data_IF_671926203762
#
_entry.id   IF_671926203762
#
_cell.length_a   1.000
_cell.length_b   1.000
_cell.length_c   1.000
_cell.angle_alpha   90.00
_cell.angle_beta   90.00
_cell.angle_gamma   90.00
#
_symmetry.space_group_name_H-M   'P 1'
#
loop_
_entity.id
_entity.type
_entity.pdbx_description
1 polymer ?
#
# COMPACT_ATOMS: atom_id res chain seq x y z
N UNK A 1 54.10 26.32 -23.70
CA UNK A 1 53.27 26.88 -22.28
C UNK A 1 51.32 27.03 -23.05
N UNK A 2 51.21 27.55 -24.15
CA UNK A 2 49.72 28.00 -24.31
C UNK A 2 48.90 26.77 -24.27
N UNK A 3 49.39 25.94 -25.33
CA UNK A 3 48.93 24.59 -25.43
C UNK A 3 48.73 23.53 -23.92
N UNK A 4 49.56 23.39 -23.37
CA UNK A 4 49.38 22.58 -22.52
C UNK A 4 48.09 23.27 -21.30
N UNK A 5 47.93 24.99 -20.95
CA UNK A 5 47.37 25.69 -19.80
C UNK A 5 45.84 25.15 -20.77
N UNK A 6 45.67 25.41 -22.29
CA UNK A 6 44.15 25.19 -22.50
C UNK A 6 43.61 23.75 -22.30
N UNK A 7 44.65 22.68 -22.61
CA UNK A 7 44.41 21.06 -22.69
C UNK A 7 44.08 20.79 -20.80
N UNK A 8 44.65 21.61 -19.67
CA UNK A 8 44.38 21.66 -18.74
C UNK A 8 43.24 22.19 -18.07
N UNK A 9 42.79 23.44 -18.67
CA UNK A 9 41.69 23.94 -18.79
C UNK A 9 40.17 23.23 -19.06
N UNK A 10 40.58 22.58 -20.14
CA UNK A 10 39.56 21.32 -20.84
C UNK A 10 38.85 20.03 -20.33
N UNK A 11 40.20 19.73 -19.24
CA UNK A 11 40.25 18.80 -18.09
C UNK A 11 39.64 18.97 -16.98
N UNK A 12 39.44 19.70 -16.68
CA UNK A 12 39.05 20.44 -15.49
C UNK A 12 37.48 20.84 -15.98
N UNK A 13 37.37 21.24 -16.56
CA UNK A 13 35.76 21.07 -16.86
C UNK A 13 35.03 20.32 -17.70
N UNK A 14 35.84 18.96 -18.16
CA UNK A 14 34.95 17.72 -18.20
C UNK A 14 34.87 17.66 -16.83
N UNK A 15 35.78 17.28 -15.60
CA UNK A 15 35.78 16.52 -15.00
C UNK A 15 34.37 16.90 -13.68
N UNK A 16 34.15 18.19 -13.98
CA UNK A 16 32.79 19.14 -12.93
C UNK A 16 31.90 18.08 -13.72
N UNK A 17 31.58 17.78 -14.61
CA UNK A 17 29.86 16.82 -15.23
C UNK A 17 29.78 15.80 -15.14
N UNK A 18 31.12 14.63 -14.37
CA UNK A 18 30.89 13.68 -14.34
C UNK A 18 30.73 12.80 -12.89
N UNK A 19 31.02 14.24 -12.33
CA UNK A 19 30.61 13.53 -10.90
C UNK A 19 29.07 14.32 -10.14
N UNK A 20 28.54 13.65 -10.71
CA UNK A 20 26.75 14.23 -10.39
C UNK A 20 26.53 12.90 -9.86
N UNK A 21 27.27 12.76 -8.66
CA UNK A 21 27.20 11.50 -7.22
C UNK A 21 25.62 12.11 -7.08
N UNK A 22 24.84 11.08 -6.79
CA UNK A 22 23.43 10.90 -6.57
C UNK A 22 23.70 11.16 -4.96
N UNK A 23 22.55 12.43 -4.89
CA UNK A 23 22.79 13.43 -3.88
C UNK A 23 22.27 12.34 -2.73
N UNK A 24 23.18 11.07 -2.15
CA UNK A 24 22.46 10.14 -1.17
C UNK A 24 22.72 10.58 0.78
N UNK A 25 22.14 12.23 0.58
CA UNK A 25 21.61 12.78 1.48
C UNK A 25 20.43 13.92 1.61
N UNK A 26 19.81 13.35 0.33
CA UNK A 26 18.67 13.84 0.39
C UNK A 26 17.52 12.59 0.77
N UNK A 27 17.01 12.53 2.05
CA UNK A 27 16.01 12.10 2.62
C UNK A 27 14.60 12.32 1.68
N UNK A 28 14.63 11.68 0.60
CA UNK A 28 13.57 11.04 0.03
C UNK A 28 12.32 9.86 0.55
N UNK A 29 11.46 10.76 1.77
CA UNK A 29 10.03 9.92 2.20
C UNK A 29 9.93 9.08 0.91
N UNK A 30 10.53 7.60 0.47
CA UNK A 30 9.92 6.86 0.04
C UNK A 30 8.68 6.21 0.50
N UNK A 31 7.26 6.11 0.05
CA UNK A 31 6.35 5.40 0.23
C UNK A 31 6.69 3.78 0.45
N UNK A 32 6.24 3.42 1.65
CA UNK A 32 5.82 1.60 1.91
C UNK A 32 5.54 1.01 0.25
N UNK A 33 6.68 0.10 0.21
CA UNK A 33 6.26 -0.61 -1.08
C UNK A 33 5.28 -1.65 -0.68
N UNK A 34 3.70 -1.34 -1.48
CA UNK A 34 2.60 -2.35 -0.74
C UNK A 34 2.04 -3.32 -1.78
N UNK A 35 2.87 -3.77 -2.77
CA UNK A 35 2.91 -4.48 -3.88
C UNK A 35 3.04 -6.25 -3.41
N UNK A 36 2.35 -7.21 -4.34
CA UNK A 36 2.11 -8.35 -3.85
C UNK A 36 1.62 -8.64 -5.03
N UNK A 37 1.61 -10.01 -5.25
CA UNK A 37 1.45 -11.12 -6.50
C UNK A 37 -0.11 -10.67 -6.83
N UNK A 38 -0.02 -10.57 -8.05
CA UNK A 38 -1.00 -10.82 -9.04
C UNK A 38 -2.06 -11.85 -8.71
N UNK A 39 -3.15 -11.64 -8.33
CA UNK A 39 -4.51 -12.67 -7.52
C UNK A 39 -5.06 -13.28 -8.90
N UNK A 40 -5.44 -14.48 -8.70
CA UNK A 40 -6.32 -15.01 -9.59
C UNK A 40 -7.83 -14.74 -9.40
N UNK A 41 -8.53 -14.26 -8.40
CA UNK A 41 -9.76 -13.87 -7.99
C UNK A 41 -10.34 -15.04 -7.34
N UNK A 42 -9.55 -16.26 -6.70
CA UNK A 42 -10.01 -17.42 -5.92
C UNK A 42 -9.55 -17.21 -4.16
N UNK A 43 -8.74 -16.01 -4.05
CA UNK A 43 -8.77 -15.56 -2.89
C UNK A 43 -9.32 -15.59 -1.77
N UNK A 44 -9.41 -16.39 -0.46
CA UNK A 44 -10.10 -16.17 0.42
C UNK A 44 -10.18 -14.63 1.28
N UNK A 45 -8.94 -14.22 1.03
CA UNK A 45 -8.39 -13.34 1.89
C UNK A 45 -8.52 -11.54 1.31
N UNK A 46 -8.75 -11.80 0.20
CA UNK A 46 -9.11 -10.36 -0.31
C UNK A 46 -10.14 -9.60 -0.05
N UNK A 47 -11.05 -10.11 0.51
CA UNK A 47 -12.50 -9.24 0.90
C UNK A 47 -13.57 -10.38 1.81
N UNK A 48 -14.75 -10.13 1.81
CA UNK A 48 -15.57 -10.59 2.63
C UNK A 48 -16.08 -12.42 1.66
N UNK A 49 -15.97 -13.79 2.60
CA UNK A 49 -16.13 -14.80 2.11
C UNK A 49 -17.31 -14.76 1.66
N UNK A 50 -17.24 -15.36 0.45
CA UNK A 50 -18.78 -15.83 -0.40
C UNK A 50 -18.32 -17.31 -0.46
N UNK A 51 -19.10 -18.45 0.68
CA UNK A 51 -19.37 -19.79 0.72
C UNK A 51 -20.02 -20.08 -0.85
N UNK A 52 -19.41 -21.10 -1.26
CA UNK A 52 -20.39 -21.93 -2.37
C UNK A 52 -20.28 -20.82 -3.77
N UNK A 53 -19.24 -19.87 -3.49
CA UNK A 53 -19.15 -18.90 -5.08
C UNK A 53 -18.16 -19.58 -6.07
N UNK A 54 -18.72 -19.65 -7.41
CA UNK A 54 -18.52 -20.01 -8.30
C UNK A 54 -17.02 -19.30 -8.42
N UNK A 55 -15.87 -19.80 -9.54
CA UNK A 55 -14.77 -18.52 -9.83
C UNK A 55 -15.10 -17.43 -10.32
N UNK A 56 -16.52 -17.48 -11.55
CA UNK A 56 -17.24 -16.36 -11.54
C UNK A 56 -18.05 -15.55 -11.16
N UNK A 57 -18.19 -15.91 -9.75
CA UNK A 57 -18.77 -15.00 -8.68
C UNK A 57 -17.77 -14.13 -7.92
N UNK A 58 -16.40 -15.27 -7.53
CA UNK A 58 -15.59 -14.44 -6.84
C UNK A 58 -14.89 -13.61 -7.49
N UNK A 59 -15.12 -14.00 -9.04
CA UNK A 59 -13.81 -12.45 -10.19
C UNK A 59 -15.28 -11.36 -9.97
N UNK A 60 -16.08 -11.46 -9.86
CA UNK A 60 -17.23 -10.83 -9.93
C UNK A 60 -17.34 -10.04 -8.17
N UNK A 61 -16.77 -10.33 -7.31
CA UNK A 61 -16.76 -9.84 -6.32
C UNK A 61 -15.16 -9.10 -6.09
N UNK A 62 -14.46 -9.83 -6.76
CA UNK A 62 -13.13 -9.17 -6.83
C UNK A 62 -13.67 -7.49 -7.84
N UNK A 63 -13.55 -7.32 -8.64
CA UNK A 63 -14.65 -6.24 -9.82
C UNK A 63 -15.23 -5.23 -8.66
N UNK A 64 -15.70 -5.93 -7.95
CA UNK A 64 -16.47 -5.19 -7.34
C UNK A 64 -16.14 -4.43 -5.92
N UNK A 65 -15.01 -4.98 -5.32
CA UNK A 65 -14.47 -4.56 -4.28
C UNK A 65 -13.45 -3.60 -5.01
N UNK A 66 -12.91 -3.65 -5.69
CA UNK A 66 -12.55 -2.45 -6.41
C UNK A 66 -12.54 -1.74 -7.23
N UNK A 67 -14.42 -1.22 -7.36
CA UNK A 67 -14.68 -0.16 -8.05
C UNK A 67 -14.95 0.06 -6.39
N UNK A 68 -15.35 -0.32 -5.25
CA UNK A 68 -16.13 0.06 -3.94
C UNK A 68 -15.00 0.50 -3.40
N UNK A 69 -13.52 0.47 -3.52
CA UNK A 69 -12.26 1.18 -2.94
C UNK A 69 -12.30 2.33 -3.84
N UNK A 70 -12.39 2.53 -5.06
CA UNK A 70 -12.27 3.26 -5.74
C UNK A 70 -13.04 4.35 -5.70
N UNK A 71 -14.37 4.47 -5.41
CA UNK A 71 -15.24 5.26 -4.92
C UNK A 71 -14.91 5.60 -3.69
N UNK A 72 -14.75 5.06 -2.69
CA UNK A 72 -14.21 5.12 -1.27
C UNK A 72 -12.98 6.22 -1.27
N UNK A 73 -11.82 6.27 -2.20
CA UNK A 73 -11.03 6.96 -2.40
C UNK A 73 -11.50 8.36 -3.02
N UNK A 74 -12.59 8.40 -4.16
CA UNK A 74 -13.05 9.54 -4.67
C UNK A 74 -13.46 10.20 -3.70
N UNK A 75 -14.00 9.91 -2.68
CA UNK A 75 -14.96 10.53 -1.43
C UNK A 75 -13.24 11.38 -0.35
N UNK A 76 -12.72 9.94 -0.25
CA UNK A 76 -11.92 10.64 1.09
C UNK A 76 -10.34 10.87 1.03
N UNK A 77 -9.88 11.29 -0.10
CA UNK A 77 -9.14 11.57 -0.83
C UNK A 77 -8.38 13.08 -1.32
N UNK A 78 -9.23 13.53 -1.11
CA UNK A 78 -9.85 14.71 -1.76
C UNK A 78 -8.86 16.01 -1.22
N UNK A 79 -8.32 15.92 0.03
CA UNK A 79 -6.98 16.45 0.37
C UNK A 79 -6.12 16.57 -0.14
N UNK A 80 -5.83 15.62 -1.49
CA UNK A 80 -4.67 15.74 -2.22
C UNK A 80 -5.39 15.96 -3.74
N UNK A 81 -5.34 17.12 -4.18
CA UNK A 81 -6.08 16.54 -5.74
C UNK A 81 -5.16 16.32 -6.68
N UNK A 82 -4.07 16.28 -6.91
CA UNK A 82 -2.80 15.63 -7.42
C UNK A 82 -2.89 14.00 -7.46
N UNK A 83 -3.96 13.15 -7.16
CA UNK A 83 -4.44 11.92 -6.99
C UNK A 83 -5.25 11.99 -8.15
N UNK A 84 -6.27 12.77 -8.60
CA UNK A 84 -7.19 12.88 -9.63
C UNK A 84 -7.95 11.55 -8.91
N UNK A 85 -8.22 11.82 -7.75
CA UNK A 85 -9.37 9.97 -7.32
C UNK A 85 -10.84 10.74 -8.17
N UNK A 86 -11.35 11.71 -8.14
CA UNK A 86 -13.09 11.71 -8.41
C UNK A 86 -12.54 11.45 -10.10
N UNK A 87 -12.26 12.80 -10.82
CA UNK A 87 -11.98 12.35 -12.31
C UNK A 87 -11.64 11.25 -12.62
N UNK A 88 -10.64 10.25 -11.85
CA UNK A 88 -10.63 8.74 -12.71
C UNK A 88 -11.61 7.96 -12.41
N UNK A 89 -12.06 7.90 -10.69
CA UNK A 89 -13.69 7.47 -10.99
C UNK A 89 -14.43 7.60 -11.81
N UNK A 90 -14.90 9.08 -11.87
CA UNK A 90 -15.87 8.97 -13.06
C UNK A 90 -15.67 8.64 -14.50
N UNK A 91 -14.51 8.77 -15.06
CA UNK A 91 -13.69 8.08 -16.03
C UNK A 91 -14.28 6.62 -16.21
N UNK A 92 -13.32 5.98 -15.10
CA UNK A 92 -14.32 4.07 -15.06
C UNK A 92 -15.57 3.67 -14.77
N UNK A 93 -16.18 4.81 -14.59
CA UNK A 93 -17.85 4.68 -14.07
C UNK A 93 -18.11 4.71 -15.76
N UNK A 94 -17.95 5.92 -16.73
CA UNK A 94 -18.24 5.89 -17.75
C UNK A 94 -17.58 4.97 -19.29
N UNK A 95 -16.14 4.33 -18.66
CA UNK A 95 -15.66 3.46 -19.75
C UNK A 95 -15.94 1.88 -19.14
N UNK A 96 -16.00 1.96 -17.90
CA UNK A 96 -16.18 0.07 -17.89
C UNK A 96 -17.23 0.19 -17.04
N UNK A 97 -18.83 0.84 -17.38
CA UNK A 97 -19.75 0.61 -16.92
C UNK A 97 -20.27 -0.69 -17.02
N UNK A 98 -20.46 -1.14 -18.34
CA UNK A 98 -21.09 -2.45 -18.67
C UNK A 98 -20.27 -3.63 -17.63
N UNK A 99 -19.20 -3.50 -17.51
CA UNK A 99 -18.03 -4.67 -17.16
C UNK A 99 -18.70 -4.19 -15.29
N UNK A 100 -18.49 -3.61 -14.98
CA UNK A 100 -19.33 -3.05 -13.68
C UNK A 100 -20.74 -3.63 -12.87
N UNK A 101 -21.39 -3.29 -13.98
CA UNK A 101 -22.59 -4.31 -14.25
C UNK A 101 -22.73 -5.16 -14.33
N UNK A 102 -22.43 -5.76 -15.59
CA UNK A 102 -22.20 -7.30 -15.44
C UNK A 102 -21.75 -7.94 -14.17
N UNK A 103 -20.89 -7.45 -13.59
CA UNK A 103 -19.94 -7.95 -12.26
C UNK A 103 -21.47 -7.60 -11.13
N UNK A 104 -22.11 -6.83 -10.74
CA UNK A 104 -22.94 -6.47 -9.86
C UNK A 104 -24.46 -7.61 -10.11
N UNK A 105 -24.39 -8.06 -11.28
CA UNK A 105 -25.57 -8.30 -11.95
C UNK A 105 -25.57 -9.97 -11.61
N UNK A 106 -24.03 -10.77 -11.73
CA UNK A 106 -23.61 -11.87 -11.37
C UNK A 106 -23.45 -12.18 -9.80
N UNK A 107 -23.26 -11.08 -8.97
CA UNK A 107 -23.29 -10.79 -7.42
C UNK A 107 -24.54 -11.47 -7.27
N UNK A 108 -25.68 -10.25 -7.58
CA UNK A 108 -27.04 -10.57 -7.43
C UNK A 108 -27.54 -12.02 -7.48
N UNK A 109 -26.87 -12.70 -8.36
CA UNK A 109 -27.59 -13.85 -9.06
C UNK A 109 -26.85 -14.68 -7.59
N UNK A 110 -25.94 -14.64 -7.38
CA UNK A 110 -25.31 -15.67 -6.29
C UNK A 110 -25.99 -15.05 -4.84
N UNK A 111 -26.38 -13.96 -4.19
CA UNK A 111 -27.30 -13.77 -2.84
C UNK A 111 -28.47 -14.29 -3.11
N UNK A 112 -29.66 -13.85 -4.36
CA UNK A 112 -30.49 -14.81 -4.85
C UNK A 112 -30.34 -16.34 -4.14
N UNK A 113 -29.33 -16.65 -5.26
CA UNK A 113 -29.19 -18.14 -5.18
C UNK A 113 -28.93 -19.09 -3.62
N UNK A 114 -28.10 -18.52 -2.98
CA UNK A 114 -27.42 -18.51 -1.88
C UNK A 114 -28.63 -19.23 -0.57
N UNK A 115 -29.17 -17.82 -0.88
CA UNK A 115 -30.15 -17.31 0.37
C UNK A 115 -31.64 -17.75 -0.40
N UNK A 116 -31.86 -19.06 -1.38
CA UNK A 116 -33.02 -19.75 -2.15
C UNK A 116 -34.45 -19.80 -1.01
N UNK A 117 -33.99 -20.43 -0.07
CA UNK A 117 -34.88 -21.03 1.11
C UNK A 117 -35.37 -20.00 2.25
N UNK A 118 -34.45 -18.92 2.00
CA UNK A 118 -35.72 -18.19 2.94
C UNK A 118 -35.69 -16.64 1.88
N UNK A 119 -36.09 -16.78 1.00
CA UNK A 119 -36.84 -15.96 -0.37
C UNK A 119 -36.09 -14.66 -0.92
N UNK A 120 -36.52 -14.38 -1.66
CA UNK A 120 -35.44 -13.37 -2.44
C UNK A 120 -35.44 -11.86 -1.78
N UNK A 121 -36.05 -11.76 -0.71
CA UNK A 121 -35.80 -10.34 0.07
C UNK A 121 -34.88 -10.75 0.88
N UNK A 122 -33.97 -12.05 1.28
CA UNK A 122 -33.10 -12.69 2.40
C UNK A 122 -32.35 -12.06 1.77
N UNK A 123 -31.88 -12.31 -0.01
CA UNK A 123 -31.20 -12.50 -0.93
C UNK A 123 -30.55 -10.94 -1.06
N UNK A 124 -31.73 -10.08 -1.11
CA UNK A 124 -31.33 -8.57 -1.44
C UNK A 124 -30.55 -7.90 -0.33
N UNK A 125 -31.51 -8.51 0.91
CA UNK A 125 -30.75 -7.98 2.03
C UNK A 125 -29.21 -8.52 2.53
N UNK A 126 -29.13 -9.48 1.91
CA UNK A 126 -27.38 -10.24 1.76
C UNK A 126 -26.58 -9.40 1.22
N UNK A 127 -27.03 -9.65 -0.04
CA UNK A 127 -26.18 -8.23 -1.27
C UNK A 127 -26.19 -6.76 -0.78
N UNK A 128 -27.11 -6.02 0.35
CA UNK A 128 -26.64 -4.95 0.66
C UNK A 128 -25.80 -4.85 1.55
N UNK A 129 -26.25 -5.97 2.79
CA UNK A 129 -24.93 -5.74 3.79
C UNK A 129 -23.50 -6.04 3.29
N UNK A 130 -23.39 -6.92 1.94
CA UNK A 130 -22.40 -7.78 1.64
C UNK A 130 -21.28 -5.61 0.85
N UNK A 131 -22.23 -5.70 0.39
CA UNK A 131 -22.32 -4.27 -0.22
C UNK A 131 -21.85 -2.87 0.60
N UNK A 132 -22.28 -3.26 2.17
CA UNK A 132 -21.78 -2.15 2.98
C UNK A 132 -20.55 -2.49 3.83
N UNK A 133 -20.97 -3.91 3.83
CA UNK A 133 -19.14 -4.51 4.42
C UNK A 133 -18.19 -4.09 3.79
N UNK A 134 -18.61 -4.07 2.32
CA UNK A 134 -17.19 -3.88 1.26
C UNK A 134 -16.81 -2.69 1.44
N UNK A 135 -17.27 -1.90 1.17
CA UNK A 135 -17.52 -0.13 1.90
C UNK A 135 -16.79 0.01 3.01
N UNK A 136 -16.99 -0.56 3.98
CA UNK A 136 -16.21 -0.15 5.22
C UNK A 136 -15.08 -0.67 5.59
N UNK A 137 -14.75 -1.63 5.06
CA UNK A 137 -13.55 -2.35 4.67
C UNK A 137 -12.28 -1.59 4.29
N UNK A 138 -12.86 -0.27 3.49
CA UNK A 138 -11.96 0.85 2.50
C UNK A 138 -11.67 2.05 3.35
N UNK A 139 -12.37 1.80 4.30
CA UNK A 139 -12.71 3.15 5.06
C UNK A 139 -11.82 3.53 6.58
N UNK A 140 -10.33 3.24 6.38
CA UNK A 140 -9.42 3.54 7.38
C UNK A 140 -8.82 4.61 7.16
N UNK A 141 -8.72 5.04 8.15
CA UNK A 141 -8.58 6.60 8.93
C UNK A 141 -6.92 6.57 9.01
N UNK A 142 -6.60 5.65 9.69
CA UNK A 142 -5.32 5.66 10.15
C UNK A 142 -4.45 4.82 9.04
N UNK A 143 -4.24 4.37 7.85
CA UNK A 143 -3.96 4.26 6.92
C UNK A 143 -4.05 4.96 5.30
N UNK A 144 -5.09 6.33 5.77
CA UNK A 144 -5.51 7.53 4.53
C UNK A 144 -4.54 7.51 3.52
N UNK A 145 -3.50 7.82 4.21
CA UNK A 145 -1.97 8.34 2.79
C UNK A 145 -1.78 7.48 1.95
N UNK A 146 -1.77 6.19 2.52
CA UNK A 146 -1.15 4.49 1.96
C UNK A 146 -2.07 4.77 0.86
N UNK A 147 -3.46 4.33 1.76
CA UNK A 147 -4.47 3.99 1.06
C UNK A 147 -4.99 5.18 -0.35
N UNK A 148 -4.67 5.97 -0.07
CA UNK A 148 -4.75 7.26 -1.26
C UNK A 148 -4.02 7.33 -2.39
N UNK A 149 -2.77 7.16 -2.01
CA UNK A 149 -1.59 7.28 -2.86
C UNK A 149 -1.95 6.14 -3.70
N UNK A 150 -1.82 4.90 -3.49
CA UNK A 150 -2.80 3.34 -3.98
C UNK A 150 -3.82 3.71 -4.91
N UNK A 151 -4.54 4.54 -4.18
CA UNK A 151 -6.08 4.04 -4.86
C UNK A 151 -6.52 5.10 -5.99
N UNK A 152 -5.30 6.22 -5.64
CA UNK A 152 -4.79 7.14 -7.05
C UNK A 152 -3.82 6.71 -7.74
N UNK A 153 -2.74 5.57 -8.27
CA UNK A 153 -2.26 5.28 -9.04
C UNK A 153 -3.04 4.49 -9.65
N UNK A 154 -3.73 3.09 -8.57
CA UNK A 154 -4.74 2.22 -9.63
C UNK A 154 -5.59 2.43 -10.43
N UNK A 155 -6.24 4.20 -9.76
CA UNK A 155 -7.62 4.77 -10.95
C UNK A 155 -6.56 5.36 -11.47
N UNK A 156 -5.47 5.80 -12.09
CA UNK A 156 -5.09 5.87 -13.39
C UNK A 156 -4.76 4.56 -14.44
N UNK A 157 -4.16 3.62 -13.86
CA UNK A 157 -4.31 2.97 -14.45
C UNK A 157 -5.36 1.92 -15.07
N UNK A 158 -6.75 1.92 -14.38
CA UNK A 158 -8.09 2.06 -14.60
C UNK A 158 -8.45 2.70 -15.75
N UNK A 159 -8.03 3.97 -15.66
CA UNK A 159 -8.47 4.64 -16.38
C UNK A 159 -7.88 4.76 -17.91
N UNK A 160 -6.77 3.86 -18.21
CA UNK A 160 -5.90 3.63 -19.37
C UNK A 160 -5.98 2.04 -19.58
N UNK A 161 -6.94 1.10 -18.85
CA UNK A 161 -7.24 -0.21 -19.06
C UNK A 161 -8.21 0.13 -20.45
N UNK A 162 -7.60 -0.94 -21.19
CA UNK A 162 -9.23 -0.85 -22.91
C UNK A 162 -10.55 -1.66 -21.99
N UNK A 163 -11.52 -1.17 -22.47
CA UNK A 163 -12.45 -1.10 -22.26
C UNK A 163 -13.24 -2.59 -21.75
N UNK A 164 -13.62 -2.66 -20.74
CA UNK A 164 -13.90 -4.35 -20.46
C UNK A 164 -12.14 -5.50 -19.84
N UNK A 165 -11.84 -4.57 -20.06
CA UNK A 165 -10.48 -5.32 -19.06
C UNK A 165 -10.58 -4.43 -18.03
N UNK A 166 -11.26 -3.74 -17.20
CA UNK A 166 -10.76 -3.25 -15.59
C UNK A 166 -10.87 -4.96 -14.69
N UNK A 167 -11.75 -6.04 -14.79
CA UNK A 167 -10.88 -7.28 -14.10
C UNK A 167 -9.48 -7.61 -14.13
N UNK A 168 -8.84 -7.36 -14.96
CA UNK A 168 -7.16 -7.36 -15.41
C UNK A 168 -6.81 -6.38 -14.07
N UNK A 169 -6.73 -5.20 -14.39
CA UNK A 169 -6.53 -4.29 -12.74
C UNK A 169 -6.68 -4.68 -11.68
N UNK A 170 -8.23 -5.52 -11.36
CA UNK A 170 -8.35 -5.74 -10.27
C UNK A 170 -7.34 -7.15 -9.95
N UNK A 171 -7.24 -7.78 -11.02
CA UNK A 171 -6.30 -9.46 -10.13
C UNK A 171 -4.98 -8.87 -10.10
N UNK A 172 -4.75 -7.53 -11.21
CA UNK A 172 -3.36 -7.14 -11.00
C UNK A 172 -2.94 -6.65 -9.11
N UNK A 173 -3.89 -5.33 -9.02
CA UNK A 173 -4.09 -5.09 -8.14
C UNK A 173 -4.51 -4.80 -6.50
N UNK A 174 -5.95 -6.05 -6.07
CA UNK A 174 -5.83 -6.28 -5.27
C UNK A 174 -5.27 -6.45 -3.76
N UNK A 175 -4.26 -6.87 -4.43
CA UNK A 175 -3.42 -7.20 -3.05
C UNK A 175 -2.69 -6.30 -2.64
N UNK A 176 -2.04 -5.75 -3.73
CA UNK A 176 -1.58 -4.13 -3.13
C UNK A 176 -2.81 -2.77 -2.94
N UNK A 177 -3.44 -2.87 -3.26
CA UNK A 177 -5.01 -2.17 -2.49
C UNK A 177 -5.30 -2.73 -1.01
N UNK A 178 -4.94 -4.26 -0.70
CA UNK A 178 -5.81 -4.41 0.54
C UNK A 178 -4.04 -4.31 1.42
N UNK A 179 -2.99 -4.43 1.26
CA UNK A 179 -1.97 -3.91 1.91
C UNK A 179 -1.61 -2.51 2.14
N UNK A 180 -2.22 -1.92 1.43
CA UNK A 180 -2.19 -0.49 1.81
C UNK A 180 -3.38 0.54 2.55
N UNK A 181 -4.05 -0.57 3.14
CA UNK A 181 -5.07 -0.97 4.29
C UNK A 181 -4.73 -1.04 5.91
N UNK A 182 -3.23 -1.25 5.45
CA UNK A 182 -2.31 -1.40 6.87
C UNK A 182 -1.51 0.06 7.35
N UNK A 183 -1.90 0.52 8.58
CA UNK A 183 -1.23 1.83 8.17
C UNK A 183 0.45 1.62 8.21
N UNK A 184 1.55 2.55 7.48
CA UNK A 184 2.56 2.35 7.70
C UNK A 184 3.39 3.70 7.69
N UNK A 185 4.65 4.01 7.83
CA UNK A 185 5.36 5.28 8.07
C UNK A 185 6.02 4.76 6.65
N UNK A 186 7.46 5.55 6.77
CA UNK A 186 8.16 5.63 5.75
C UNK A 186 8.92 4.13 5.42
N UNK A 187 9.36 4.02 4.23
CA UNK A 187 9.91 2.58 3.85
C UNK A 187 11.22 2.57 5.01
N UNK A 188 11.57 3.32 5.47
CA UNK A 188 12.74 3.16 6.55
C UNK A 188 12.59 3.43 7.90
N UNK A 189 11.16 4.03 8.57
CA UNK A 189 10.50 4.41 9.89
C UNK A 189 8.88 3.64 9.72
N UNK A 190 9.32 2.38 10.57
CA UNK A 190 7.54 2.24 10.97
C UNK A 190 7.21 3.52 11.52
N UNK A 191 5.76 4.12 10.79
CA UNK A 191 4.81 4.95 11.16
C UNK A 191 5.35 6.41 12.17
N UNK A 192 6.38 6.09 12.96
CA UNK A 192 6.99 7.11 13.49
C UNK A 192 8.30 7.61 13.66
N UNK A 193 8.36 8.40 13.66
CA UNK A 193 10.19 9.11 13.86
C UNK A 193 9.82 9.39 15.03
N UNK A 194 10.49 8.52 15.91
CA UNK A 194 10.66 8.88 17.43
C UNK A 194 9.65 8.38 18.80
N UNK A 195 9.14 7.23 18.28
CA UNK A 195 8.33 6.32 19.26
C UNK A 195 8.55 4.95 19.44
N UNK A 196 10.06 4.61 18.97
CA UNK A 196 10.38 3.18 19.58
C UNK A 196 9.67 3.33 20.82
N UNK A 197 8.95 2.55 21.70
CA UNK A 197 9.03 2.73 23.46
C UNK A 197 10.40 1.78 23.08
N UNK A 198 10.69 0.96 22.10
CA UNK A 198 12.02 0.15 22.53
C UNK A 198 13.28 0.93 21.47
N UNK A 199 13.18 2.16 21.49
CA UNK A 199 14.30 3.00 20.52
C UNK A 199 15.21 2.18 21.47
N UNK A 200 16.29 1.40 21.06
CA UNK A 200 17.44 1.07 22.06
C UNK A 200 17.64 1.84 22.15
N UNK A 201 17.77 1.08 24.10
CA UNK A 201 18.31 2.08 25.01
C UNK A 201 19.61 2.38 24.67
N UNK A 202 19.79 3.64 24.14
CA UNK A 202 20.91 4.10 23.43
C UNK A 202 22.11 3.98 24.74
N UNK A 203 23.11 2.59 24.42
CA UNK A 203 24.00 2.21 25.92
C UNK A 203 24.09 3.68 26.60
N UNK A 204 23.99 3.32 27.44
CA UNK A 204 23.89 4.52 29.01
C UNK A 204 25.31 4.87 28.94
N UNK A 205 26.11 5.91 28.41
CA UNK A 205 27.04 6.46 27.86
C UNK A 205 27.85 7.22 29.64
N UNK A 206 27.16 7.12 30.56
CA UNK A 206 27.76 7.47 32.02
C UNK A 206 28.90 6.43 32.18
N UNK A 207 29.49 7.62 32.69
CA UNK A 207 30.72 6.59 33.26
C UNK A 207 30.99 5.39 34.25
N UNK A 208 29.69 5.59 35.02
CA UNK A 208 29.06 5.50 36.35
C UNK A 208 29.28 3.48 36.06
N UNK A 209 28.66 3.27 34.08
CA UNK A 209 28.19 2.06 33.85
C UNK A 209 29.07 1.39 33.27
N UNK A 210 30.43 1.63 33.17
CA UNK A 210 31.66 1.45 32.57
C UNK A 210 32.75 1.17 33.27
N UNK A 211 33.53 -0.19 33.60
CA UNK A 211 34.81 -0.15 34.09
C UNK A 211 36.27 0.67 33.73
N UNK A 212 37.18 0.90 34.21
CA UNK A 212 38.46 1.55 33.85
C UNK A 212 38.53 0.79 32.66
N UNK A 213 38.41 -0.48 31.71
CA UNK A 213 38.86 -1.38 30.78
C UNK A 213 37.50 -1.35 29.50
N UNK A 214 36.81 -0.05 30.05
CA UNK A 214 35.70 -0.35 28.77
C UNK A 214 34.90 -1.06 28.88
N UNK A 215 34.21 -1.69 29.64
CA UNK A 215 33.49 -3.26 29.62
C UNK A 215 32.26 -2.89 30.79
N UNK A 216 30.44 -3.06 30.46
CA UNK A 216 29.80 -2.67 30.62
C UNK A 216 29.21 -3.46 32.18
N UNK A 217 29.25 -2.80 33.57
CA UNK A 217 28.74 -3.23 34.33
C UNK A 217 27.03 -3.17 34.88
N UNK A 218 26.86 -4.42 34.87
CA UNK A 218 25.60 -4.64 34.88
C UNK A 218 24.74 -4.92 36.28
N UNK A 219 25.91 -4.50 37.37
CA UNK A 219 25.37 -4.33 38.97
C UNK A 219 24.99 -3.08 39.16
N UNK A 220 25.88 -2.32 38.12
CA UNK A 220 25.45 -0.22 38.35
C UNK A 220 24.04 0.55 37.14
N UNK A 221 23.78 -0.45 36.34
CA UNK A 221 23.50 -0.06 35.35
C UNK A 221 22.41 -0.83 34.63
N UNK A 222 22.33 -2.05 35.47
CA UNK A 222 21.31 -3.36 34.80
C UNK A 222 21.72 -4.16 33.93
N UNK A 223 21.06 -5.15 33.54
CA UNK A 223 21.10 -5.69 31.83
C UNK A 223 21.45 -5.13 30.58
N UNK A 224 22.05 -5.40 30.16
CA UNK A 224 22.45 -4.31 28.80
C UNK A 224 21.57 -5.67 27.57
N UNK A 225 20.64 -4.07 27.31
CA UNK A 225 19.42 -4.29 26.15
C UNK A 225 19.77 -4.28 25.51
N UNK A 226 20.77 -4.04 24.46
CA UNK A 226 21.43 -3.49 23.35
C UNK A 226 22.21 -4.28 22.65
N UNK A 227 22.74 -5.47 21.59
CA UNK A 227 21.49 -5.12 20.53
C UNK A 227 20.59 -5.68 21.17
N UNK A 228 18.74 -5.12 21.25
CA UNK A 228 17.60 -6.03 21.22
C UNK A 228 17.62 -7.27 20.83
N UNK A 229 17.22 -8.48 21.67
CA UNK A 229 16.62 -9.45 20.81
C UNK A 229 15.74 -9.83 20.19
N UNK A 230 16.38 -10.22 18.97
CA UNK A 230 15.06 -10.14 18.06
C UNK A 230 15.35 -9.89 16.80
N UNK A 231 16.33 -8.48 16.73
CA UNK A 231 16.78 -7.55 15.49
C UNK A 231 18.18 -8.61 14.74
N UNK A 232 17.69 -9.22 14.58
CA UNK A 232 19.10 -9.81 13.23
C UNK A 232 19.45 -8.40 12.57
N UNK A 233 20.92 -8.29 13.70
CA UNK A 233 21.95 -7.76 12.97
C UNK A 233 21.71 -9.05 11.46
N UNK A 234 21.65 -8.22 9.89
CA UNK A 234 21.86 -8.96 9.54
C UNK A 234 23.25 -9.59 9.20
N UNK A 235 23.71 -10.63 9.32
CA UNK A 235 24.25 -11.62 9.02
C UNK A 235 24.69 -11.67 7.95
N UNK A 236 26.05 -10.70 7.25
CA UNK A 236 26.23 -10.48 5.72
C UNK A 236 26.56 -11.98 5.29
#
# INVERSE_FOLDING_TARGET
>A
MKVLRTALALCVASSGLAVAQSASAQFFLQSRDFSGAAVTGEESDLGQALPGATSAEMRAALVWHMRAALNVAALQCQFEPTLLTVPNYNSILADHGDELKGAFDTLTKYFLRVNKAAGPRAGQSALDQFGTRTYSSFATVAAQYGFCQTAGSIGRDAVFAPRGHFFEVALARSRELRNSLIPWGEQRFPRYIGRERGAPMMIRLDPICWNKKGEWVVKKCGAQNWPPVGLGMATR
#
